data_IF_303115538347
#
_entry.id   IF_303115538347
#
_cell.length_a   1.000
_cell.length_b   1.000
_cell.length_c   1.000
_cell.angle_alpha   90.00
_cell.angle_beta   90.00
_cell.angle_gamma   90.00
#
_symmetry.space_group_name_H-M   'P 1'
#
loop_
_entity.id
_entity.type
_entity.pdbx_description
1 polymer ?
#
# COMPACT_ATOMS: atom_id res chain seq x y z
N UNK A 1 61.33 -41.15 1.33
CA UNK A 1 60.12 -41.09 2.35
C UNK A 1 58.81 -41.18 0.98
N UNK A 2 57.79 -42.22 1.29
CA UNK A 2 57.28 -42.31 0.16
C UNK A 2 55.97 -41.43 -0.26
N UNK A 3 55.55 -41.54 -0.92
CA UNK A 3 54.06 -40.36 -1.71
C UNK A 3 52.61 -40.90 -0.72
N UNK A 4 52.53 -39.91 -0.62
CA UNK A 4 50.72 -40.21 0.00
C UNK A 4 49.51 -40.78 -1.55
N UNK A 5 49.03 -41.69 -0.86
CA UNK A 5 48.01 -42.73 -1.73
C UNK A 5 46.48 -41.58 -1.05
N UNK A 6 45.63 -41.55 -2.70
CA UNK A 6 44.74 -41.22 -2.16
C UNK A 6 43.31 -42.48 -2.38
N UNK A 7 42.38 -42.33 -1.68
CA UNK A 7 40.70 -42.72 -2.53
C UNK A 7 40.16 -43.42 -0.97
N UNK A 8 39.18 -44.02 -0.85
CA UNK A 8 38.36 -44.09 -2.68
C UNK A 8 37.01 -43.43 -2.55
N UNK A 9 36.61 -42.90 -3.58
CA UNK A 9 34.81 -42.56 -3.98
C UNK A 9 34.27 -43.52 -3.44
N UNK A 10 32.16 -43.53 -3.37
CA UNK A 10 31.40 -44.60 -3.58
C UNK A 10 30.33 -43.68 -3.95
N UNK A 11 30.63 -44.58 -5.43
CA UNK A 11 29.42 -45.00 -6.04
C UNK A 11 27.64 -44.43 -6.08
N UNK A 12 26.93 -43.93 -6.88
CA UNK A 12 25.65 -43.48 -7.34
C UNK A 12 25.56 -45.15 -8.24
N UNK A 13 24.17 -45.21 -8.32
CA UNK A 13 22.64 -45.59 -8.03
C UNK A 13 21.43 -46.54 -8.11
N UNK A 14 20.53 -46.81 -7.72
CA UNK A 14 19.33 -45.76 -8.49
C UNK A 14 17.81 -46.17 -7.66
N UNK A 15 17.08 -45.28 -7.89
CA UNK A 15 15.47 -45.82 -7.73
C UNK A 15 14.72 -46.23 -6.87
N UNK A 16 13.48 -45.44 -5.96
CA UNK A 16 11.99 -45.67 -7.26
C UNK A 16 11.51 -44.24 -6.81
N UNK A 17 10.80 -43.61 -7.69
CA UNK A 17 9.25 -43.55 -8.00
C UNK A 17 8.85 -42.36 -6.30
N UNK A 18 7.85 -41.14 -7.05
CA UNK A 18 6.91 -40.04 -6.70
C UNK A 18 5.81 -40.78 -6.35
N UNK A 19 5.04 -40.66 -5.24
CA UNK A 19 3.82 -40.54 -4.69
C UNK A 19 2.78 -39.71 -4.90
N UNK A 20 2.81 -39.24 -6.22
CA UNK A 20 1.23 -38.56 -7.16
C UNK A 20 0.50 -39.48 -7.48
N UNK A 21 -0.69 -40.04 -7.31
CA UNK A 21 -1.69 -40.63 -8.00
C UNK A 21 -1.60 -42.48 -7.48
N UNK A 22 -2.48 -42.73 -6.79
CA UNK A 22 -3.23 -43.87 -7.04
C UNK A 22 -4.26 -44.15 -5.87
N UNK A 23 -5.58 -44.54 -6.81
CA UNK A 23 -7.02 -44.51 -6.22
C UNK A 23 -7.25 -45.58 -5.57
N UNK A 24 -7.66 -45.97 -4.27
CA UNK A 24 -7.99 -46.68 -3.65
C UNK A 24 -8.85 -46.19 -2.93
N UNK A 25 -9.92 -46.80 -2.75
CA UNK A 25 -10.97 -46.53 -2.05
C UNK A 25 -11.37 -47.42 -0.14
N UNK A 26 -10.92 -46.62 0.43
CA UNK A 26 -10.99 -47.22 1.70
C UNK A 26 -11.94 -47.07 2.96
N UNK A 27 -12.76 -48.22 3.06
CA UNK A 27 -14.09 -47.36 3.22
C UNK A 27 -14.60 -47.38 4.86
N UNK A 28 -13.57 -47.11 5.49
CA UNK A 28 -13.22 -46.36 6.74
C UNK A 28 -12.71 -45.19 7.18
N UNK A 29 -13.53 -44.07 6.15
CA UNK A 29 -12.76 -42.74 6.51
C UNK A 29 -13.82 -41.90 7.59
N UNK A 30 -15.07 -42.54 7.43
CA UNK A 30 -16.19 -41.59 8.32
C UNK A 30 -15.75 -41.65 10.17
N UNK A 31 -14.38 -42.18 10.63
CA UNK A 31 -14.12 -42.62 11.98
C UNK A 31 -13.40 -41.28 12.81
N UNK A 32 -12.79 -40.07 11.90
CA UNK A 32 -11.73 -39.29 12.26
C UNK A 32 -11.95 -38.04 11.67
N UNK A 33 -13.15 -36.84 11.86
CA UNK A 33 -12.96 -35.88 11.99
C UNK A 33 -14.73 -35.63 13.27
N UNK A 34 -14.17 -35.89 14.33
CA UNK A 34 -15.21 -35.19 15.71
C UNK A 34 -14.12 -34.34 16.43
N UNK A 35 -14.51 -32.81 16.24
CA UNK A 35 -13.64 -31.96 17.23
C UNK A 35 -14.58 -31.60 18.33
N UNK A 36 -14.03 -31.38 19.59
CA UNK A 36 -14.96 -31.20 21.07
C UNK A 36 -15.30 -29.65 20.92
N UNK A 37 -15.27 -29.12 19.84
CA UNK A 37 -15.85 -27.39 19.96
C UNK A 37 -16.87 -27.08 18.96
N UNK A 38 -16.97 -28.12 18.00
CA UNK A 38 -18.35 -27.60 17.51
C UNK A 38 -19.82 -28.99 17.90
N UNK A 39 -20.70 -28.12 18.54
CA UNK A 39 -22.10 -28.58 18.68
C UNK A 39 -23.49 -27.43 17.75
N UNK A 40 -23.85 -27.94 17.12
CA UNK A 40 -24.78 -27.33 16.27
C UNK A 40 -25.81 -27.38 16.63
N UNK A 41 -26.77 -25.78 16.85
CA UNK A 41 -27.79 -25.75 17.90
C UNK A 41 -28.85 -26.81 17.43
N UNK A 42 -29.85 -27.22 18.68
CA UNK A 42 -31.00 -28.08 18.63
C UNK A 42 -31.83 -26.89 17.80
N UNK A 43 -32.70 -27.70 16.60
CA UNK A 43 -33.81 -26.94 15.98
C UNK A 43 -35.07 -27.67 16.66
N UNK A 44 -35.73 -26.26 17.76
CA UNK A 44 -37.17 -26.71 18.03
C UNK A 44 -38.11 -27.22 17.10
N UNK A 45 -38.94 -28.18 17.13
CA UNK A 45 -39.83 -28.55 16.39
C UNK A 45 -40.97 -28.80 16.34
N UNK A 46 -42.27 -27.72 15.97
CA UNK A 46 -43.56 -27.57 16.03
C UNK A 46 -44.07 -27.93 14.39
N UNK A 47 -45.48 -28.24 13.88
CA UNK A 47 -45.73 -28.53 12.61
C UNK A 47 -46.34 -27.12 12.12
N UNK A 48 -46.09 -27.80 10.35
CA UNK A 48 -47.18 -26.81 9.80
C UNK A 48 -48.47 -26.12 10.48
N UNK A 49 -48.60 -24.85 9.60
CA UNK A 49 -49.85 -24.23 9.20
C UNK A 49 -49.10 -23.42 7.41
N UNK A 50 -50.44 -23.56 6.41
CA UNK A 50 -49.74 -22.86 5.52
C UNK A 50 -50.98 -21.90 5.11
N UNK A 51 -50.75 -20.60 5.20
CA UNK A 51 -51.13 -19.22 4.59
C UNK A 51 -50.67 -18.50 3.76
N UNK A 52 -51.03 -18.02 2.34
CA UNK A 52 -50.49 -17.02 2.12
C UNK A 52 -49.79 -15.24 3.00
N UNK A 53 -49.09 -15.29 2.66
CA UNK A 53 -48.59 -13.60 3.00
C UNK A 53 -47.12 -13.09 1.80
N UNK A 54 -47.47 -12.42 1.47
CA UNK A 54 -46.62 -11.32 0.12
C UNK A 54 -45.89 -10.14 1.99
N UNK A 55 -44.50 -10.58 2.18
CA UNK A 55 -44.10 -9.15 2.49
C UNK A 55 -42.90 -9.56 2.05
N UNK A 56 -42.01 -8.26 2.38
CA UNK A 56 -41.04 -8.35 1.42
C UNK A 56 -39.84 -7.83 2.06
N UNK A 57 -39.27 -8.68 2.58
CA UNK A 57 -37.94 -8.70 2.98
C UNK A 57 -36.71 -9.41 2.64
N UNK A 58 -36.58 -8.42 1.14
CA UNK A 58 -35.38 -8.48 0.23
C UNK A 58 -34.75 -7.61 1.44
N UNK A 59 -33.33 -7.88 2.65
CA UNK A 59 -32.41 -7.36 2.68
C UNK A 59 -31.30 -6.79 1.93
N UNK A 60 -31.60 -5.50 1.69
CA UNK A 60 -30.84 -5.07 0.47
C UNK A 60 -30.74 -3.52 1.13
N UNK A 61 -30.46 -2.81 2.56
CA UNK A 61 -30.39 -1.57 2.94
C UNK A 61 -28.93 -1.07 2.47
N UNK A 62 -28.88 -1.13 1.22
CA UNK A 62 -27.61 -0.67 0.21
C UNK A 62 -28.37 0.51 -0.41
N UNK A 63 -28.13 1.88 0.19
CA UNK A 63 -28.16 3.32 -0.80
C UNK A 63 -29.72 3.21 -1.64
N UNK A 64 -30.63 3.58 -0.80
CA UNK A 64 -31.76 3.77 -1.05
C UNK A 64 -32.22 4.96 -1.90
N UNK A 65 -31.41 6.07 -2.10
CA UNK A 65 -31.66 7.01 -2.93
C UNK A 65 -31.15 6.84 -4.18
N UNK A 66 -31.60 7.58 -5.39
CA UNK A 66 -30.88 7.54 -6.57
C UNK A 66 -30.12 9.14 -6.84
N UNK A 67 -30.02 9.56 -5.63
CA UNK A 67 -29.39 11.08 -5.79
C UNK A 67 -28.00 10.29 -5.11
N UNK A 68 -27.97 9.64 -3.82
CA UNK A 68 -26.36 9.25 -3.25
C UNK A 68 -25.81 8.60 -4.59
N UNK A 69 -26.64 7.69 -5.07
CA UNK A 69 -25.86 7.31 -6.27
C UNK A 69 -25.11 7.66 -7.38
N UNK A 70 -26.25 8.33 -7.69
CA UNK A 70 -25.75 9.75 -9.13
C UNK A 70 -24.48 10.78 -8.35
N UNK A 71 -24.44 10.95 -6.84
CA UNK A 71 -23.53 11.62 -6.23
C UNK A 71 -22.09 11.07 -6.13
N UNK A 72 -22.13 9.30 -5.87
CA UNK A 72 -21.03 8.77 -5.79
C UNK A 72 -20.53 8.18 -7.21
N UNK A 73 -21.26 8.03 -8.00
CA UNK A 73 -20.85 8.35 -9.64
C UNK A 73 -19.67 9.36 -9.88
N UNK A 74 -20.49 10.59 -9.25
CA UNK A 74 -19.24 12.11 -9.24
C UNK A 74 -18.35 11.89 -8.69
N UNK A 75 -18.15 11.77 -7.30
CA UNK A 75 -16.84 11.26 -6.71
C UNK A 75 -15.62 10.05 -7.07
N UNK A 76 -16.74 9.14 -8.06
CA UNK A 76 -15.86 8.20 -8.44
C UNK A 76 -14.92 8.76 -10.01
N UNK A 77 -15.50 9.74 -10.61
CA UNK A 77 -14.97 9.99 -11.32
C UNK A 77 -13.82 11.41 -11.40
N UNK A 78 -13.95 11.88 -9.60
CA UNK A 78 -13.11 13.14 -9.31
C UNK A 78 -11.88 11.81 -8.47
N UNK A 79 -11.23 10.88 -9.01
CA UNK A 79 -10.13 10.50 -7.93
C UNK A 79 -9.33 11.29 -7.86
N UNK A 80 -8.72 11.41 -6.53
CA UNK A 80 -8.62 12.64 -6.00
C UNK A 80 -6.78 12.36 -6.13
N UNK A 81 -6.08 13.48 -7.06
CA UNK A 81 -4.80 13.27 -7.58
C UNK A 81 -3.98 13.50 -6.20
N UNK A 82 -3.07 12.36 -6.25
CA UNK A 82 -1.80 12.64 -4.63
C UNK A 82 -0.63 13.64 -5.23
N UNK A 83 -0.32 13.71 -6.41
CA UNK A 83 0.76 14.43 -7.11
C UNK A 83 0.33 14.72 -8.72
N UNK A 84 1.12 15.77 -9.67
CA UNK A 84 1.14 16.00 -10.73
C UNK A 84 3.01 16.03 -10.91
N UNK A 85 3.34 16.19 -12.40
CA UNK A 85 4.20 16.87 -12.94
C UNK A 85 4.71 16.15 -14.29
N UNK A 86 5.10 17.74 -15.33
CA UNK A 86 5.49 17.24 -16.55
C UNK A 86 6.81 16.03 -16.65
N UNK A 87 6.39 15.18 -18.51
CA UNK A 87 7.95 14.65 -19.09
C UNK A 87 7.92 16.48 -19.45
N UNK A 88 9.02 16.47 -19.14
CA UNK A 88 10.15 17.21 -20.46
C UNK A 88 10.57 16.52 -21.29
N UNK A 89 10.35 16.83 -22.62
CA UNK A 89 11.08 16.68 -24.14
C UNK A 89 10.47 15.10 -24.33
N UNK A 90 9.56 14.98 -25.57
CA UNK A 90 9.56 14.14 -26.84
C UNK A 90 8.80 14.84 -27.81
N UNK A 91 9.44 15.30 -28.78
CA UNK A 91 8.82 16.12 -30.06
C UNK A 91 7.88 15.70 -31.17
N UNK A 92 6.61 15.38 -30.58
CA UNK A 92 5.74 14.95 -31.95
C UNK A 92 4.26 15.61 -31.76
N UNK A 93 4.30 17.27 -31.83
CA UNK A 93 2.37 17.06 -32.07
C UNK A 93 1.20 16.53 -31.57
N UNK A 94 0.65 17.30 -31.22
CA UNK A 94 -1.19 17.40 -30.88
C UNK A 94 -2.03 16.40 -31.47
N UNK A 95 -2.32 15.42 -30.13
CA UNK A 95 -3.78 15.06 -30.03
C UNK A 95 -4.78 15.41 -28.80
N UNK A 96 -6.21 15.75 -29.07
CA UNK A 96 -6.58 15.81 -27.14
C UNK A 96 -7.03 14.28 -26.64
N UNK A 97 -5.98 13.76 -26.22
CA UNK A 97 -6.85 13.11 -25.23
C UNK A 97 -6.51 13.41 -23.25
N UNK A 98 -7.57 13.12 -22.71
CA UNK A 98 -7.74 14.15 -21.04
C UNK A 98 -6.99 12.91 -20.86
N UNK A 99 -5.15 13.01 -20.47
CA UNK A 99 -4.80 11.84 -19.25
C UNK A 99 -4.47 12.57 -17.93
N UNK A 100 -4.86 11.29 -16.72
CA UNK A 100 -5.54 12.03 -15.90
C UNK A 100 -4.21 11.64 -14.88
N UNK A 101 -3.56 12.57 -14.09
CA UNK A 101 -2.91 12.96 -13.40
C UNK A 101 -2.63 12.00 -12.12
N UNK A 102 -2.53 10.53 -11.93
CA UNK A 102 -3.24 10.05 -10.34
C UNK A 102 -1.73 9.16 -10.43
N UNK A 103 -0.21 8.83 -11.46
CA UNK A 103 0.11 7.78 -11.83
C UNK A 103 1.21 7.65 -10.58
N UNK A 104 1.94 8.56 -10.46
CA UNK A 104 3.50 8.16 -9.86
C UNK A 104 3.34 7.04 -9.12
N UNK A 105 2.48 6.91 -7.86
CA UNK A 105 2.32 6.11 -6.58
C UNK A 105 1.33 4.87 -7.25
N UNK A 106 0.65 4.88 -8.06
CA UNK A 106 -0.28 3.88 -8.66
C UNK A 106 0.05 3.36 -9.87
N UNK A 107 0.90 3.67 -10.47
CA UNK A 107 1.80 3.34 -11.38
C UNK A 107 2.89 2.30 -10.98
N UNK A 108 3.62 2.93 -9.59
CA UNK A 108 4.60 1.96 -9.27
C UNK A 108 4.21 1.33 -8.14
N UNK A 109 2.77 1.18 -7.91
CA UNK A 109 2.37 0.30 -6.66
C UNK A 109 2.84 -1.16 -7.02
N UNK A 110 3.11 -1.61 -7.92
CA UNK A 110 3.93 -3.18 -8.74
C UNK A 110 5.30 -3.07 -8.17
N UNK A 111 6.09 -1.78 -7.81
CA UNK A 111 7.07 -1.83 -7.01
C UNK A 111 7.65 -1.11 -5.60
N UNK A 112 7.51 -1.59 -4.75
CA UNK A 112 7.51 -1.35 -3.52
C UNK A 112 8.99 -0.21 -3.34
N UNK A 113 10.37 -0.61 -4.37
CA UNK A 113 11.39 0.19 -4.48
C UNK A 113 10.98 1.71 -4.51
N UNK A 114 10.29 1.75 -5.84
CA UNK A 114 9.74 3.15 -6.63
C UNK A 114 8.89 3.70 -5.67
N UNK A 115 8.20 3.22 -5.18
CA UNK A 115 7.26 3.74 -4.08
C UNK A 115 8.10 4.03 -2.98
N UNK A 116 9.12 3.78 -2.29
CA UNK A 116 9.52 3.95 -1.25
C UNK A 116 10.09 5.24 -1.81
N UNK A 117 11.15 5.67 -3.02
CA UNK A 117 11.74 6.50 -3.85
C UNK A 117 10.64 7.74 -3.72
N UNK A 118 9.42 7.51 -4.33
CA UNK A 118 8.68 8.85 -4.65
C UNK A 118 7.78 9.08 -3.24
N UNK A 119 7.60 8.51 -2.39
CA UNK A 119 7.38 8.79 -0.88
C UNK A 119 8.36 9.66 -0.27
N UNK A 120 9.05 9.41 -0.41
CA UNK A 120 10.42 10.03 0.03
C UNK A 120 10.95 11.48 -0.50
N UNK A 121 10.81 11.75 -1.40
CA UNK A 121 10.61 13.06 -3.01
C UNK A 121 9.73 13.62 -2.00
N UNK A 122 8.96 13.23 -1.46
CA UNK A 122 7.18 13.84 -1.57
C UNK A 122 7.75 14.43 -0.05
N UNK A 123 8.28 14.29 0.74
CA UNK A 123 8.74 15.03 2.26
C UNK A 123 8.73 15.81 2.74
N UNK A 124 7.75 16.85 2.55
CA UNK A 124 7.60 18.29 3.00
C UNK A 124 7.85 18.70 1.56
N UNK A 125 7.73 18.28 0.43
CA UNK A 125 7.86 18.75 -1.04
C UNK A 125 6.89 18.76 -1.61
N UNK A 126 6.08 19.65 -2.36
CA UNK A 126 5.15 19.62 -3.03
C UNK A 126 4.81 18.96 -3.96
N UNK A 127 4.37 18.38 -4.96
CA UNK A 127 4.22 17.00 -5.89
C UNK A 127 4.39 17.72 -7.33
N UNK A 128 4.20 19.16 -7.77
CA UNK A 128 4.81 19.59 -8.93
C UNK A 128 5.62 19.93 -9.31
N UNK A 129 7.08 19.91 -7.68
CA UNK A 129 8.60 19.63 -8.07
C UNK A 129 8.95 18.42 -7.62
N UNK A 130 8.49 17.58 -7.01
CA UNK A 130 8.78 16.04 -6.39
C UNK A 130 8.79 15.09 -7.79
N UNK A 131 7.84 15.27 -8.72
CA UNK A 131 7.48 14.11 -9.76
C UNK A 131 8.64 14.13 -11.10
N UNK A 132 8.85 15.79 -11.43
CA UNK A 132 9.74 16.02 -12.65
C UNK A 132 10.94 14.88 -12.53
N UNK A 133 11.25 15.73 -11.10
CA UNK A 133 12.89 14.80 -9.98
C UNK A 133 12.35 13.19 -10.02
N UNK A 134 11.21 13.01 -9.78
CA UNK A 134 11.12 11.50 -9.30
C UNK A 134 11.64 10.72 -10.53
N UNK A 135 10.98 11.12 -11.92
CA UNK A 135 10.84 10.76 -13.28
C UNK A 135 12.10 10.51 -13.60
N UNK A 136 12.97 11.81 -14.15
CA UNK A 136 14.24 11.74 -14.09
C UNK A 136 15.33 10.99 -13.06
N UNK A 137 15.40 11.12 -11.85
CA UNK A 137 16.05 10.01 -10.92
C UNK A 137 15.47 8.02 -11.04
N UNK A 138 14.27 8.15 -11.79
CA UNK A 138 14.08 6.70 -12.16
C UNK A 138 14.62 6.37 -13.33
N UNK A 139 14.52 7.33 -14.14
CA UNK A 139 15.08 7.07 -15.82
C UNK A 139 16.96 7.08 -15.51
N UNK A 140 17.29 7.69 -14.77
CA UNK A 140 18.80 7.83 -14.54
C UNK A 140 19.32 6.70 -14.03
N UNK A 141 18.40 6.16 -12.85
CA UNK A 141 18.46 5.05 -12.19
C UNK A 141 17.34 3.83 -11.57
N UNK A 142 16.97 3.26 -13.09
CA UNK A 142 15.91 2.23 -12.23
C UNK A 142 15.57 1.27 -11.64
N UNK A 143 16.85 1.08 -11.02
CA UNK A 143 16.75 0.26 -10.19
C UNK A 143 17.32 0.45 -8.57
N UNK A 144 17.14 -0.57 -7.72
CA UNK A 144 17.92 -0.67 -6.13
C UNK A 144 19.68 -0.49 -6.75
N UNK A 145 19.83 -1.30 -7.19
CA UNK A 145 21.35 -1.37 -7.62
C UNK A 145 22.37 -0.16 -8.30
N UNK A 146 21.59 0.27 -9.30
CA UNK A 146 21.67 1.41 -9.85
C UNK A 146 21.96 2.44 -9.03
N UNK A 147 20.51 3.02 -7.82
CA UNK A 147 20.69 3.95 -6.88
C UNK A 147 21.87 4.13 -6.11
N UNK A 148 22.09 2.37 -5.68
CA UNK A 148 22.83 2.10 -4.64
C UNK A 148 23.89 2.69 -4.36
N UNK A 149 24.76 2.41 -5.59
CA UNK A 149 26.18 2.85 -6.57
C UNK A 149 26.26 4.17 -7.39
N UNK A 150 24.96 4.97 -7.34
CA UNK A 150 24.69 6.19 -7.24
C UNK A 150 25.78 7.79 -7.02
N UNK A 151 26.29 8.23 -7.64
CA UNK A 151 27.14 9.39 -7.14
C UNK A 151 26.73 10.21 -6.02
N UNK A 152 27.14 10.50 -4.15
CA UNK A 152 26.48 11.63 -4.17
C UNK A 152 26.07 12.86 -5.04
N UNK A 153 27.34 13.36 -5.30
CA UNK A 153 26.97 14.87 -6.05
C UNK A 153 25.91 14.45 -7.35
N UNK A 154 25.89 13.58 -8.24
CA UNK A 154 24.96 13.82 -9.11
C UNK A 154 23.48 13.18 -8.94
N UNK A 155 23.02 12.92 -7.34
CA UNK A 155 22.13 12.58 -6.99
C UNK A 155 21.39 13.78 -5.77
N UNK A 156 22.49 14.81 -5.52
CA UNK A 156 22.67 15.57 -4.59
C UNK A 156 22.21 16.64 -5.98
N UNK A 157 22.57 17.11 -6.69
CA UNK A 157 22.31 17.88 -7.90
C UNK A 157 21.10 17.62 -8.27
N UNK A 158 20.61 16.44 -8.83
CA UNK A 158 19.05 16.28 -9.35
C UNK A 158 18.31 16.52 -8.36
N UNK A 159 18.55 16.18 -7.33
CA UNK A 159 16.98 16.29 -6.08
C UNK A 159 17.48 17.80 -5.56
N UNK A 160 18.25 19.01 -5.95
CA UNK A 160 18.64 19.97 -5.19
C UNK A 160 17.52 20.84 -5.18
N UNK A 161 16.68 21.10 -6.31
CA UNK A 161 15.14 21.93 -6.45
C UNK A 161 14.25 21.38 -5.07
N UNK A 162 14.60 19.73 -4.81
CA UNK A 162 13.50 19.77 -3.44
C UNK A 162 13.80 20.17 -2.54
N UNK A 163 15.02 20.96 -1.94
CA UNK A 163 15.05 21.01 -0.54
C UNK A 163 16.31 19.59 0.50
N UNK A 164 16.55 19.66 1.27
CA UNK A 164 17.25 19.11 1.86
C UNK A 164 17.90 17.63 1.40
N UNK A 165 18.73 18.31 0.04
CA UNK A 165 19.16 17.31 -0.70
C UNK A 165 20.11 16.47 -0.19
N UNK A 166 21.20 17.10 0.40
CA UNK A 166 22.03 16.03 1.22
C UNK A 166 21.41 14.74 1.95
N UNK A 167 20.12 15.02 2.86
CA UNK A 167 19.66 14.08 3.44
C UNK A 167 18.77 13.02 2.43
N UNK A 168 18.35 13.72 1.57
CA UNK A 168 17.65 12.70 1.06
C UNK A 168 18.59 11.71 -0.16
N UNK A 169 19.22 12.21 -0.29
CA UNK A 169 19.82 11.62 -1.50
C UNK A 169 21.03 10.68 -0.63
N UNK A 170 21.20 10.61 0.73
CA UNK A 170 22.45 9.40 1.27
C UNK A 170 20.98 8.62 2.10
N UNK A 171 20.13 9.19 2.21
CA UNK A 171 18.76 7.95 2.42
C UNK A 171 17.90 7.38 1.17
N UNK A 172 18.33 7.78 0.06
CA UNK A 172 17.74 7.11 -1.32
C UNK A 172 18.53 6.01 -1.45
N UNK A 173 20.20 6.43 -1.25
CA UNK A 173 21.07 5.42 -1.61
C UNK A 173 21.30 4.22 -0.48
N UNK A 174 21.32 4.80 0.94
CA UNK A 174 21.53 4.01 2.21
C UNK A 174 19.71 3.03 1.85
N UNK A 175 18.67 3.35 1.74
CA UNK A 175 17.51 2.69 1.13
C UNK A 175 17.92 1.65 0.49
N UNK A 176 18.13 2.05 -0.95
CA UNK A 176 18.59 1.03 -1.78
C UNK A 176 19.39 -0.27 -1.55
N UNK A 177 20.71 0.39 -1.12
CA UNK A 177 21.57 -0.71 -0.53
C UNK A 177 20.86 -1.61 0.79
N UNK A 178 19.98 -1.34 1.20
CA UNK A 178 19.14 -1.93 2.17
C UNK A 178 18.33 -2.73 1.87
N UNK A 179 17.77 -2.36 0.84
CA UNK A 179 16.69 -3.22 -0.44
C UNK A 179 17.28 -4.43 -0.83
N UNK A 180 18.78 -4.16 -1.07
CA UNK A 180 19.37 -5.36 -2.16
C UNK A 180 19.48 -6.55 -0.73
N UNK A 181 19.91 -5.86 0.19
CA UNK A 181 20.48 -6.80 1.65
C UNK A 181 19.24 -7.55 1.76
N UNK A 182 18.56 -6.99 2.50
CA UNK A 182 17.18 -7.53 2.89
C UNK A 182 15.98 -6.74 2.24
N UNK A 183 15.65 -8.03 1.10
CA UNK A 183 14.16 -7.06 0.51
C UNK A 183 13.36 -7.30 1.35
N UNK A 184 12.10 -6.82 0.63
CA UNK A 184 10.43 -6.63 1.48
C UNK A 184 9.88 -8.00 0.80
N UNK A 185 9.31 -8.87 1.95
CA UNK A 185 8.84 -9.83 1.92
C UNK A 185 7.45 -9.60 2.35
N UNK A 186 6.23 -10.10 1.44
CA UNK A 186 4.51 -10.59 2.02
C UNK A 186 4.25 -11.05 3.11
N UNK A 187 5.27 -12.60 3.13
CA UNK A 187 5.02 -13.70 3.98
C UNK A 187 6.35 -13.21 5.24
N UNK A 188 7.52 -11.89 5.18
CA UNK A 188 8.36 -12.06 6.26
C UNK A 188 8.05 -10.36 6.86
N UNK A 189 7.12 -10.04 7.67
CA UNK A 189 6.78 -8.38 8.22
C UNK A 189 7.47 -8.30 9.19
N UNK A 190 8.62 -7.67 8.45
CA UNK A 190 9.73 -7.26 10.14
C UNK A 190 9.12 -5.91 10.41
N UNK A 191 10.15 -5.83 11.93
CA UNK A 191 9.45 -4.61 12.68
C UNK A 191 10.43 -3.54 12.17
N UNK A 192 9.77 -2.61 12.06
CA UNK A 192 11.04 -1.16 12.31
C UNK A 192 12.02 -1.10 13.11
N UNK A 193 12.76 -0.96 12.55
CA UNK A 193 14.01 -1.33 13.17
C UNK A 193 14.20 0.26 14.17
N UNK A 194 14.05 0.03 15.84
CA UNK A 194 14.44 1.11 16.69
C UNK A 194 14.82 2.00 16.17
N UNK A 195 14.88 3.80 16.60
CA UNK A 195 15.55 4.55 16.49
C UNK A 195 16.60 4.35 17.39
N UNK A 196 17.61 5.17 16.57
CA UNK A 196 19.16 4.84 17.51
C UNK A 196 18.82 5.58 18.74
N UNK A 197 19.38 4.44 19.68
CA UNK A 197 19.39 4.87 21.40
C UNK A 197 20.08 6.31 20.86
N UNK A 198 19.40 7.40 21.98
CA UNK A 198 20.10 8.97 22.18
C UNK A 198 21.76 8.12 22.76
N UNK A 199 22.81 9.08 22.41
CA UNK A 199 23.89 8.68 22.52
C UNK A 199 24.26 9.11 24.19
N UNK A 200 24.63 8.25 24.89
CA UNK A 200 24.79 8.54 26.67
C UNK A 200 24.84 10.13 27.07
N UNK A 201 24.02 11.09 26.75
CA UNK A 201 23.93 11.98 27.33
C UNK A 201 22.34 12.86 28.08
N UNK A 202 21.94 12.21 28.90
CA UNK A 202 21.02 13.03 30.06
C UNK A 202 20.80 12.33 31.31
N UNK A 203 21.41 11.45 32.16
CA UNK A 203 20.97 11.14 33.40
C UNK A 203 19.84 12.02 34.13
N UNK A 204 18.47 12.42 33.81
CA UNK A 204 17.71 13.63 34.55
C UNK A 204 16.56 12.47 34.71
N UNK A 205 16.38 12.44 36.68
CA UNK A 205 15.42 11.68 37.18
C UNK A 205 13.55 12.53 36.60
N UNK A 206 13.40 11.61 35.93
CA UNK A 206 12.10 12.42 35.97
C UNK A 206 10.46 10.64 35.63
N UNK A 207 9.55 10.65 36.90
CA UNK A 207 9.16 9.69 37.06
C UNK A 207 7.91 10.43 36.37
N UNK A 208 7.60 9.63 34.98
CA UNK A 208 6.98 9.91 33.99
C UNK A 208 7.23 8.80 32.97
N UNK A 209 6.39 7.54 33.10
CA UNK A 209 6.23 6.47 32.01
C UNK A 209 5.73 7.09 30.90
N UNK A 210 6.46 7.23 29.90
CA UNK A 210 6.32 7.95 28.65
C UNK A 210 5.40 6.96 28.17
N UNK A 211 4.14 7.65 27.75
CA UNK A 211 2.89 6.65 27.42
C UNK A 211 3.16 5.95 26.02
N UNK A 212 3.22 4.64 26.00
CA UNK A 212 3.68 4.05 24.77
C UNK A 212 3.04 4.08 23.68
N UNK A 213 3.74 4.93 22.81
CA UNK A 213 3.20 5.01 21.22
C UNK A 213 2.76 4.07 21.04
N UNK A 214 1.51 3.46 20.42
CA UNK A 214 0.96 2.14 19.61
C UNK A 214 2.27 2.03 18.50
N UNK A 215 2.65 1.17 18.67
CA UNK A 215 3.64 0.93 17.69
C UNK A 215 3.28 0.06 16.46
N UNK A 216 3.37 0.85 15.44
CA UNK A 216 3.10 1.26 13.71
C UNK A 216 3.25 -0.97 13.23
N UNK A 217 2.09 -1.52 12.89
CA UNK A 217 2.06 -2.94 12.96
C UNK A 217 3.34 -3.24 11.68
N UNK A 218 4.03 -3.75 11.97
CA UNK A 218 5.06 -4.62 10.85
C UNK A 218 4.21 -4.62 9.82
N UNK A 219 5.16 -4.45 8.17
CA UNK A 219 4.67 -4.22 6.82
C UNK A 219 5.52 -4.91 6.44
N UNK A 220 5.87 -5.66 5.33
CA UNK A 220 7.43 -6.18 4.12
C UNK A 220 8.10 -5.02 3.85
N UNK A 221 8.04 -3.90 4.02
CA UNK A 221 8.63 -2.45 4.19
C UNK A 221 9.20 -2.27 5.15
N UNK A 222 8.71 -2.20 6.86
CA UNK A 222 8.90 -1.58 8.05
C UNK A 222 10.25 -1.76 8.44
N UNK A 223 11.17 -2.64 7.92
CA UNK A 223 12.56 -2.60 8.23
C UNK A 223 13.59 -2.17 7.61
N UNK A 224 13.33 -0.89 6.12
CA UNK A 224 13.98 -0.50 5.78
C UNK A 224 13.93 0.83 6.24
N UNK A 225 15.31 1.34 5.88
CA UNK A 225 15.58 3.00 6.63
C UNK A 225 14.96 3.95 5.48
N UNK A 226 14.32 4.80 6.60
CA UNK A 226 13.71 5.71 6.12
C UNK A 226 12.17 5.30 5.89
N UNK A 227 11.58 4.11 6.07
CA UNK A 227 10.09 3.74 6.15
C UNK A 227 9.39 4.39 7.51
N UNK A 228 9.45 5.63 7.26
CA UNK A 228 8.05 6.37 8.39
C UNK A 228 6.92 6.31 7.93
N UNK A 229 5.29 6.78 8.84
CA UNK A 229 4.26 6.26 8.45
C UNK A 229 3.28 6.29 7.53
N UNK A 230 4.06 7.76 6.90
CA UNK A 230 3.58 7.80 5.54
C UNK A 230 3.78 6.64 4.77
N UNK A 231 5.20 6.36 4.67
CA UNK A 231 5.80 5.47 3.44
C UNK A 231 5.04 3.85 4.02
N UNK A 232 4.74 3.62 5.02
CA UNK A 232 4.13 2.54 5.77
C UNK A 232 2.46 2.34 5.00
N UNK A 233 1.89 3.51 5.63
CA UNK A 233 0.30 4.07 4.91
C UNK A 233 0.41 3.88 3.37
N UNK A 234 1.14 4.40 3.27
CA UNK A 234 1.17 4.60 1.40
C UNK A 234 1.62 2.73 0.83
N UNK A 235 2.14 1.88 0.74
CA UNK A 235 2.52 0.68 0.99
C UNK A 235 1.32 -0.34 1.23
N UNK A 236 0.99 0.14 2.26
CA UNK A 236 -0.37 -0.45 2.58
C UNK A 236 -1.92 -0.57 1.57
N UNK A 237 -2.05 1.01 1.49
CA UNK A 237 -2.85 1.30 0.34
C UNK A 237 -2.32 0.88 -1.13
N UNK A 238 -1.64 0.98 -1.92
CA UNK A 238 -1.21 0.63 -2.99
C UNK A 238 -0.85 -0.42 -3.24
N UNK A 239 0.23 -0.88 -2.81
CA UNK A 239 1.08 -2.23 -2.89
C UNK A 239 0.27 -3.22 -2.71
N UNK A 240 -0.63 -3.33 -1.40
CA UNK A 240 -1.29 -4.75 -1.32
C UNK A 240 -2.16 -5.12 -2.23
N UNK A 241 -2.45 -3.53 -2.36
CA UNK A 241 -4.22 -3.84 -3.58
C UNK A 241 -3.89 -4.33 -4.87
N UNK A 242 -2.16 -3.63 -5.61
CA UNK A 242 -1.65 -4.32 -6.60
C UNK A 242 -1.50 -5.99 -6.73
N UNK A 243 -0.57 -6.42 -5.42
CA UNK A 243 -0.78 -7.78 -5.11
C UNK A 243 -1.70 -8.54 -4.92
N UNK A 244 -3.03 -7.89 -4.51
CA UNK A 244 -3.90 -9.02 -4.40
C UNK A 244 -5.21 -7.60 -4.36
N UNK A 245 -5.76 -8.04 -5.80
CA UNK A 245 -6.87 -6.61 -5.89
C UNK A 245 -8.32 -6.60 -4.94
N UNK A 246 -8.40 -7.84 -4.18
CA UNK A 246 -9.18 -8.47 -3.53
C UNK A 246 -8.62 -7.79 -1.77
N UNK A 247 -7.53 -7.11 -1.39
CA UNK A 247 -6.78 -6.68 -0.11
C UNK A 247 -7.96 -5.70 0.14
N UNK A 248 -8.75 -5.77 1.92
CA UNK A 248 -9.01 -5.19 2.59
C UNK A 248 -8.04 -4.31 3.31
N UNK A 249 -6.75 -4.30 3.36
CA UNK A 249 -5.72 -3.33 3.93
C UNK A 249 -6.08 -1.80 3.87
N UNK A 250 -6.38 -1.29 2.97
CA UNK A 250 -6.99 -0.29 2.88
C UNK A 250 -8.06 0.57 3.42
N UNK A 251 -8.74 -0.25 4.23
CA UNK A 251 -10.17 -0.30 5.19
C UNK A 251 -9.86 -0.28 6.27
N UNK A 252 -8.43 -0.91 6.79
CA UNK A 252 -8.39 -0.59 8.47
C UNK A 252 -7.18 0.39 8.65
N UNK A 253 -6.47 0.91 7.65
CA UNK A 253 -6.11 2.15 7.77
C UNK A 253 -6.54 3.25 7.97
N UNK A 254 -6.01 4.49 9.42
CA UNK A 254 -5.88 5.46 9.27
C UNK A 254 -5.08 6.99 9.55
N UNK A 255 -4.88 6.77 7.82
CA UNK A 255 -3.55 7.45 7.82
C UNK A 255 -3.78 8.86 8.33
N UNK A 256 -2.11 9.80 8.63
CA UNK A 256 -2.31 10.62 9.24
C UNK A 256 -1.88 12.13 8.12
N UNK A 257 -1.57 11.33 6.86
CA UNK A 257 -1.03 12.39 5.99
C UNK A 257 -2.40 12.95 5.18
N UNK A 258 -2.21 14.08 4.80
CA UNK A 258 -3.92 15.19 3.72
C UNK A 258 -3.64 14.42 2.86
N UNK A 259 -2.99 13.62 1.75
CA UNK A 259 -3.46 13.25 0.57
C UNK A 259 -3.35 11.92 0.42
N UNK A 260 -2.85 11.01 1.32
CA UNK A 260 -3.72 9.70 1.96
C UNK A 260 -4.86 9.39 2.93
N UNK A 261 -5.42 10.60 3.35
CA UNK A 261 -6.47 10.91 3.98
C UNK A 261 -7.52 11.35 2.99
N UNK A 262 -7.32 12.22 1.44
CA UNK A 262 -8.15 12.52 0.77
C UNK A 262 -8.56 11.27 0.05
N UNK A 263 -7.24 10.76 -0.40
CA UNK A 263 -7.56 9.35 -0.85
C UNK A 263 -8.55 8.57 -0.12
N UNK A 264 -8.20 7.75 1.08
CA UNK A 264 -8.95 7.10 1.61
C UNK A 264 -10.64 7.63 1.66
N UNK A 265 -10.96 9.09 1.57
CA UNK A 265 -12.01 9.63 1.60
C UNK A 265 -12.68 9.24 0.28
N UNK A 266 -12.26 9.34 -0.96
CA UNK A 266 -12.92 9.10 -2.21
C UNK A 266 -13.23 7.81 -2.03
N UNK A 267 -11.51 6.75 -1.85
CA UNK A 267 -12.00 5.80 -1.97
C UNK A 267 -13.32 4.52 -1.37
N UNK A 268 -13.64 5.06 0.05
CA UNK A 268 -14.79 4.49 0.54
C UNK A 268 -16.19 5.11 0.26
N UNK A 269 -16.13 6.22 -0.53
CA UNK A 269 -17.41 7.21 -1.19
C UNK A 269 -17.45 6.40 -2.40
N UNK A 270 -16.45 6.31 -3.40
CA UNK A 270 -16.22 5.69 -4.02
C UNK A 270 -16.55 4.32 -4.86
N UNK A 271 -16.09 2.93 -3.79
CA UNK A 271 -16.13 1.49 -3.65
C UNK A 271 -17.40 1.07 -3.03
N UNK A 272 -17.59 2.25 -1.84
CA UNK A 272 -18.27 1.38 -1.04
C UNK A 272 -19.64 2.07 -0.51
N UNK A 273 -19.79 3.41 -1.20
CA UNK A 273 -20.60 4.45 -1.12
C UNK A 273 -21.07 4.80 0.57
N UNK A 274 -19.95 5.18 1.61
CA UNK A 274 -19.75 5.08 2.35
C UNK A 274 -18.79 6.12 2.83
N UNK A 275 -19.41 6.94 3.87
CA UNK A 275 -18.44 8.38 4.66
C UNK A 275 -17.53 7.80 5.17
N UNK A 276 -16.40 8.26 5.41
CA UNK A 276 -14.73 8.02 5.86
C UNK A 276 -14.49 9.37 6.98
N UNK A 277 -14.71 8.95 8.31
CA UNK A 277 -14.58 10.31 9.16
C UNK A 277 -13.46 9.26 10.29
N UNK A 278 -11.69 9.29 10.10
CA UNK A 278 -10.65 9.08 10.87
C UNK A 278 -10.83 7.40 11.17
N UNK A 279 -11.40 6.79 10.53
CA UNK A 279 -11.82 5.47 10.89
C UNK A 279 -13.30 4.42 11.23
N UNK A 280 -13.65 5.61 11.25
CA UNK A 280 -15.44 5.43 11.22
C UNK A 280 -16.13 5.46 10.03
N UNK A 281 -16.59 5.00 9.54
CA UNK A 281 -17.42 4.63 8.25
C UNK A 281 -19.30 4.01 8.78
N UNK A 282 -19.79 5.37 8.11
CA UNK A 282 -21.32 4.97 8.18
C UNK A 282 -21.59 5.17 6.38
N UNK A 283 -23.16 4.94 6.25
CA UNK A 283 -23.46 5.17 4.84
C UNK A 283 -23.65 6.45 4.47
N UNK A 284 -23.04 7.03 3.35
CA UNK A 284 -22.76 7.88 2.95
C UNK A 284 -23.95 8.65 2.50
N UNK A 285 -23.99 9.85 3.28
CA UNK A 285 -24.93 11.38 3.26
C UNK A 285 -24.78 12.24 1.82
N UNK A 286 -25.97 12.24 1.32
CA UNK A 286 -25.71 13.44 -0.05
C UNK A 286 -24.77 15.10 0.36
N UNK A 287 -25.23 15.18 1.69
CA UNK A 287 -24.22 16.00 2.45
C UNK A 287 -22.74 15.92 2.13
N UNK A 288 -22.15 14.92 2.99
CA UNK A 288 -21.33 14.35 3.04
C UNK A 288 -20.90 14.25 1.31
N UNK A 289 -20.72 13.99 0.66
CA UNK A 289 -20.65 13.43 -0.77
C UNK A 289 -20.65 14.98 -1.93
N UNK A 290 -21.47 15.84 -1.22
CA UNK A 290 -21.13 17.34 -2.18
C UNK A 290 -20.25 17.98 -1.37
N UNK A 291 -20.05 17.88 0.11
CA UNK A 291 -18.32 18.18 0.46
C UNK A 291 -17.62 17.92 0.03
N UNK A 292 -17.33 16.29 -0.19
CA UNK A 292 -16.18 15.79 -0.56
C UNK A 292 -16.05 16.22 -2.27
N UNK A 293 -17.47 16.16 -3.01
CA UNK A 293 -16.96 16.83 -4.24
C UNK A 293 -16.15 17.76 -4.44
N UNK A 294 -16.69 19.05 -3.25
CA UNK A 294 -16.79 20.34 -3.67
C UNK A 294 -14.90 20.07 -3.19
N UNK A 295 -14.43 19.56 -2.27
CA UNK A 295 -12.84 19.55 -1.99
C UNK A 295 -12.18 18.59 -2.91
N UNK A 296 -12.56 18.15 -4.00
CA UNK A 296 -11.89 17.12 -4.59
C UNK A 296 -11.76 18.25 -6.21
N UNK A 297 -12.77 18.90 -6.07
CA UNK A 297 -13.06 19.61 -7.43
C UNK A 297 -12.25 21.19 -6.92
N UNK A 298 -11.77 21.82 -5.67
CA UNK A 298 -11.46 22.62 -5.35
C UNK A 298 -9.47 21.97 -5.67
N UNK A 299 -9.27 21.20 -5.60
CA UNK A 299 -7.86 20.48 -5.38
C UNK A 299 -7.59 20.59 -6.64
N UNK A 300 -8.64 20.43 -7.96
CA UNK A 300 -8.35 20.05 -9.78
C UNK A 300 -8.76 21.25 -10.02
N UNK A 301 -9.09 22.57 -9.56
CA UNK A 301 -9.57 23.78 -10.20
C UNK A 301 -8.49 24.78 -9.15
N UNK A 302 -7.71 24.47 -8.44
CA UNK A 302 -6.52 25.36 -8.31
C UNK A 302 -5.44 24.76 -9.05
N UNK A 303 -4.91 23.67 -10.06
CA UNK A 303 -4.18 23.36 -10.44
C UNK A 303 -4.24 23.77 -12.21
N UNK A 304 -5.46 24.13 -12.72
CA UNK A 304 -5.62 24.54 -14.06
C UNK A 304 -5.15 26.11 -14.13
N UNK A 305 -5.94 26.64 -12.98
CA UNK A 305 -5.72 28.17 -12.57
C UNK A 305 -3.76 28.40 -12.36
N UNK A 306 -3.25 27.35 -12.07
CA UNK A 306 -1.86 27.57 -11.13
C UNK A 306 -1.32 26.85 -13.06
N UNK A 307 -1.35 26.13 -13.69
CA UNK A 307 -0.99 25.96 -15.19
C UNK A 307 -1.31 26.85 -15.99
N UNK A 308 -2.45 27.93 -16.03
CA UNK A 308 -2.80 28.65 -17.19
C UNK A 308 -2.18 30.25 -16.70
N UNK A 309 -1.08 30.02 -15.57
CA UNK A 309 -0.49 31.62 -15.32
C UNK A 309 1.19 31.18 -15.16
N UNK A 310 1.68 30.47 -15.49
CA UNK A 310 2.83 30.41 -15.99
C UNK A 310 3.26 30.24 -17.78
#
# INVERSE_FOLDING_TARGET
MPPQTPSPKRRISPSVASPYFSSESNPNLDRYIQSPYFSPPKKPSVAREAADDLDNDLDVSYCTSLEVRLLCDKVMALKPILIQGDRWGDSVVLTLQSHHELDSIELVAHDPWKLIVAVTLLNKTSGKLAIPVFWELVDRWPTPLSLSQASDEELVNLIRPLGTQTIRAKRLIEMSKSYLLDPPSPYDVRRSKPAPLPSSASLTNGQGSPGKRKKYPPTPISHLPGTGRYALDSYRIFCTAYENPLSQEWKVIVPTDKKLIQYIKWKWAAEECKEWTCGITSAATTTYLRSLISELVSITLFRIVAIDAE
#
